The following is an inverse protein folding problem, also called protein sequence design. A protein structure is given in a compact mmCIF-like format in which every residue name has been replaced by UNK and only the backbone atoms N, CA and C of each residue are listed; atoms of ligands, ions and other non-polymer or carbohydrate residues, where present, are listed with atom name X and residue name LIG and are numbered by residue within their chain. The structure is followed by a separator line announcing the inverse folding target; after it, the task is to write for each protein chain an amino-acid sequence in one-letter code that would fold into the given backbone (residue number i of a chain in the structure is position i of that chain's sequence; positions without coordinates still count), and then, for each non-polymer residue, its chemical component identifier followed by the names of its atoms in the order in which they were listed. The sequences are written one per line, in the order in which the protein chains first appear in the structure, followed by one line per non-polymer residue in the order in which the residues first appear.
data_IF_140374991374
#
_entry.id   IF_140374991374
#
_cell.length_a   1.000
_cell.length_b   1.000
_cell.length_c   1.000
_cell.angle_alpha   90.00
_cell.angle_beta   90.00
_cell.angle_gamma   90.00
#
_symmetry.space_group_name_H-M   'P 1'
#
loop_
_entity.id
_entity.type
_entity.pdbx_description
1 polymer ?
#
# COMPACT_ATOMS: atom_id res chain seq x y z
N UNK A 1 28.09 21.66 1.30
CA UNK A 1 27.91 20.33 1.06
C UNK A 1 27.70 19.98 -0.27
N UNK A 2 28.01 19.40 -1.52
CA UNK A 2 28.15 18.72 -2.83
C UNK A 2 27.48 18.18 -3.00
N UNK A 3 26.04 17.01 -3.52
CA UNK A 3 26.18 15.96 -3.36
C UNK A 3 26.06 15.76 -4.77
N UNK A 4 26.39 14.82 -5.79
CA UNK A 4 26.07 14.30 -7.13
C UNK A 4 25.66 13.16 -6.93
N UNK A 5 24.91 12.51 -7.94
CA UNK A 5 24.63 11.31 -8.51
C UNK A 5 25.29 10.74 -9.76
N UNK A 6 26.36 10.05 -10.01
CA UNK A 6 26.93 9.31 -10.75
C UNK A 6 26.38 8.08 -11.86
N UNK A 7 26.03 8.04 -12.73
CA UNK A 7 25.42 7.20 -13.57
C UNK A 7 25.96 6.44 -14.26
N UNK A 8 26.96 5.25 -14.52
CA UNK A 8 27.16 4.77 -15.46
C UNK A 8 26.47 3.50 -15.81
N UNK A 9 26.46 3.42 -17.00
CA UNK A 9 25.56 2.42 -17.65
C UNK A 9 26.21 1.84 -19.04
N UNK A 10 26.37 0.39 -18.95
CA UNK A 10 26.91 -1.04 -20.26
C UNK A 10 25.57 -1.61 -20.22
N UNK A 11 25.80 -2.65 -21.48
CA UNK A 11 25.44 -3.74 -21.81
C UNK A 11 24.95 -5.21 -20.86
N UNK A 12 26.17 -5.04 -19.49
CA UNK A 12 26.16 -6.14 -18.14
C UNK A 12 25.55 -5.64 -16.78
N UNK A 13 25.76 -4.52 -16.54
CA UNK A 13 25.71 -3.75 -15.35
C UNK A 13 25.36 -2.12 -15.79
N UNK A 14 23.85 -1.18 -14.44
CA UNK A 14 23.92 -0.02 -14.35
C UNK A 14 24.68 0.07 -12.83
N UNK A 15 25.48 1.19 -12.49
CA UNK A 15 26.37 1.65 -11.75
C UNK A 15 26.00 3.31 -11.48
N UNK A 16 25.46 3.25 -10.48
CA UNK A 16 24.73 4.41 -9.68
C UNK A 16 25.75 4.68 -7.95
N UNK A 17 26.60 5.66 -8.18
CA UNK A 17 27.64 6.39 -7.12
C UNK A 17 26.66 7.64 -6.66
N UNK A 18 27.03 7.94 -5.37
CA UNK A 18 26.40 9.00 -4.76
C UNK A 18 27.56 9.19 -4.49
N UNK A 19 28.19 10.73 -4.36
CA UNK A 19 29.04 11.90 -4.11
C UNK A 19 28.65 12.67 -2.99
N UNK A 20 29.45 13.18 -1.96
CA UNK A 20 29.53 14.06 -1.08
C UNK A 20 30.75 14.80 -0.82
N UNK A 21 31.12 15.84 -1.20
CA UNK A 21 32.19 17.00 -1.49
C UNK A 21 33.34 15.88 -2.21
N UNK A 22 32.94 15.19 -3.33
CA UNK A 22 33.94 14.47 -4.10
C UNK A 22 34.03 13.38 -3.28
N UNK A 23 33.77 12.76 -1.97
CA UNK A 23 34.05 11.34 -1.68
C UNK A 23 32.53 10.89 -2.11
N UNK A 24 33.20 9.51 -2.74
CA UNK A 24 31.90 8.32 -2.34
C UNK A 24 31.73 7.66 -1.16
N UNK A 25 30.21 7.56 -0.91
CA UNK A 25 29.70 7.37 0.26
C UNK A 25 28.60 6.20 -0.29
N UNK A 26 28.22 6.05 -1.50
CA UNK A 26 27.59 4.89 -1.73
C UNK A 26 27.18 4.28 -2.84
N UNK A 27 27.42 3.03 -3.08
CA UNK A 27 27.40 3.11 -4.09
C UNK A 27 26.15 1.05 -4.63
N UNK A 28 25.60 1.52 -5.80
CA UNK A 28 24.50 0.25 -6.24
C UNK A 28 25.50 -0.14 -7.45
N UNK A 29 25.22 -1.20 -7.71
CA UNK A 29 25.16 -1.89 -8.86
C UNK A 29 23.97 -3.23 -9.31
N UNK A 30 23.72 -2.77 -10.08
CA UNK A 30 22.68 -3.25 -10.87
C UNK A 30 22.96 -4.29 -12.19
N UNK A 31 23.21 -5.38 -11.68
CA UNK A 31 23.36 -6.58 -12.99
C UNK A 31 22.39 -7.07 -14.04
N UNK A 32 22.44 -7.36 -15.12
CA UNK A 32 21.32 -8.23 -15.97
C UNK A 32 20.67 -9.45 -15.29
N UNK A 33 20.21 -9.19 -14.63
CA UNK A 33 18.98 -10.48 -14.18
C UNK A 33 17.77 -9.58 -14.34
N UNK A 34 16.80 -10.65 -15.17
CA UNK A 34 15.26 -10.51 -15.18
C UNK A 34 14.71 -9.99 -14.24
N UNK A 35 14.44 -8.48 -14.08
CA UNK A 35 14.21 -7.69 -13.04
C UNK A 35 12.79 -9.08 -12.45
N UNK A 36 12.56 -8.89 -10.91
CA UNK A 36 11.76 -10.00 -10.66
C UNK A 36 10.76 -9.01 -10.93
N UNK A 37 9.27 -9.41 -10.48
CA UNK A 37 8.11 -8.91 -10.94
C UNK A 37 7.54 -8.56 -9.88
N UNK A 38 7.79 -8.84 -8.31
CA UNK A 38 7.43 -8.39 -7.09
C UNK A 38 7.59 -6.66 -7.10
N UNK A 39 6.34 -6.17 -6.34
CA UNK A 39 6.18 -4.88 -6.21
C UNK A 39 5.96 -4.18 -7.52
N UNK A 40 5.84 -4.57 -8.68
CA UNK A 40 5.32 -3.77 -9.90
C UNK A 40 4.15 -3.49 -9.59
N UNK A 41 3.65 -2.89 -9.96
CA UNK A 41 1.97 -2.39 -10.12
C UNK A 41 1.61 -2.46 -11.61
N UNK A 42 0.16 -2.73 -11.82
CA UNK A 42 -0.14 -3.40 -12.90
C UNK A 42 -1.92 -2.39 -12.90
N UNK A 43 -2.42 -1.92 -14.16
CA UNK A 43 -3.81 -1.49 -13.96
C UNK A 43 -3.88 -2.96 -14.90
N UNK A 44 -4.49 -4.05 -13.83
CA UNK A 44 -4.95 -5.56 -14.54
C UNK A 44 -6.36 -5.35 -14.94
N UNK A 45 -7.13 -6.66 -15.84
CA UNK A 45 -8.37 -6.65 -16.19
C UNK A 45 -8.95 -8.32 -15.85
N UNK A 46 -10.20 -8.05 -14.96
CA UNK A 46 -10.56 -9.06 -13.98
C UNK A 46 -10.93 -10.21 -16.01
N UNK A 47 -10.28 -11.56 -15.49
CA UNK A 47 -10.73 -12.18 -16.74
C UNK A 47 -11.94 -13.36 -16.17
N UNK A 48 -11.83 -13.37 -14.78
CA UNK A 48 -12.89 -14.64 -14.27
C UNK A 48 -12.73 -14.30 -13.11
N UNK A 49 -14.14 -14.99 -12.45
CA UNK A 49 -14.13 -15.01 -10.73
C UNK A 49 -14.80 -15.97 -10.61
N UNK A 50 -14.07 -16.73 -9.34
CA UNK A 50 -14.09 -18.09 -8.77
C UNK A 50 -14.45 -18.10 -7.48
N UNK A 51 -15.99 -18.18 -7.22
CA UNK A 51 -16.89 -18.16 -5.86
C UNK A 51 -16.33 -19.08 -4.94
N UNK A 52 -16.39 -20.28 -5.20
CA UNK A 52 -15.73 -21.78 -4.85
C UNK A 52 -14.45 -21.07 -4.06
N UNK A 53 -13.39 -20.33 -4.71
CA UNK A 53 -12.33 -20.00 -4.33
C UNK A 53 -12.06 -18.99 -3.36
N UNK A 54 -12.95 -18.21 -3.40
CA UNK A 54 -12.77 -16.55 -3.17
C UNK A 54 -12.13 -15.64 -3.71
N UNK A 55 -11.93 -15.81 -4.86
CA UNK A 55 -10.42 -15.30 -5.58
C UNK A 55 -11.01 -15.17 -7.11
N UNK A 56 -10.09 -13.79 -7.70
CA UNK A 56 -10.60 -13.62 -9.50
C UNK A 56 -9.30 -14.36 -9.49
N UNK A 57 -8.83 -14.44 -11.43
CA UNK A 57 -8.00 -13.46 -12.14
C UNK A 57 -8.12 -13.07 -12.72
N UNK A 58 -6.54 -12.38 -12.94
CA UNK A 58 -7.01 -10.89 -13.50
C UNK A 58 -5.57 -11.23 -14.89
N UNK A 59 -5.62 -10.47 -15.57
CA UNK A 59 -4.97 -10.24 -16.70
C UNK A 59 -4.19 -8.99 -16.14
N UNK A 60 -2.43 -9.09 -16.47
CA UNK A 60 -2.03 -8.23 -15.77
C UNK A 60 -0.81 -8.02 -17.11
N UNK A 61 -0.66 -8.80 -18.04
CA UNK A 61 0.14 -8.77 -19.50
C UNK A 61 1.68 -9.55 -19.66
N UNK A 62 1.10 -10.68 -18.11
CA UNK A 62 1.69 -11.60 -17.77
C UNK A 62 1.55 -12.82 -18.81
N UNK A 63 2.59 -14.26 -18.86
CA UNK A 63 1.86 -15.32 -19.34
C UNK A 63 1.10 -16.03 -18.65
N UNK A 64 0.99 -15.70 -17.74
CA UNK A 64 -0.46 -16.39 -17.14
C UNK A 64 -1.19 -15.43 -16.33
N UNK A 65 -2.19 -15.55 -16.16
CA UNK A 65 -3.18 -14.66 -15.42
C UNK A 65 -2.81 -14.63 -13.59
N UNK A 66 -2.70 -13.64 -13.05
CA UNK A 66 -2.70 -13.50 -11.43
C UNK A 66 -3.27 -13.58 -10.65
N UNK A 67 -3.71 -14.50 -9.70
CA UNK A 67 -4.52 -14.47 -8.77
C UNK A 67 -4.79 -13.36 -7.50
N UNK A 68 -5.91 -12.69 -7.42
CA UNK A 68 -6.16 -12.00 -6.20
C UNK A 68 -7.66 -12.74 -5.48
N UNK A 69 -6.92 -12.56 -4.36
CA UNK A 69 -7.88 -13.19 -3.26
C UNK A 69 -8.94 -12.27 -2.45
N UNK A 70 -10.30 -12.49 -2.46
CA UNK A 70 -11.15 -11.21 -1.37
C UNK A 70 -10.34 -10.67 -0.25
N UNK A 71 -9.56 -11.44 0.70
CA UNK A 71 -8.89 -10.59 1.36
C UNK A 71 -8.06 -9.42 1.21
N UNK A 72 -7.34 -9.24 -0.42
CA UNK A 72 -6.73 -8.92 -0.80
C UNK A 72 -7.13 -7.63 -1.38
N UNK A 73 -8.89 -7.53 -1.89
CA UNK A 73 -9.75 -6.65 -2.18
C UNK A 73 -10.46 -5.61 -0.57
N UNK A 74 -10.64 -6.62 0.27
CA UNK A 74 -11.28 -6.01 0.91
C UNK A 74 -10.78 -5.20 2.05
N UNK A 75 -9.31 -5.92 2.74
CA UNK A 75 -8.98 -5.71 3.74
C UNK A 75 -7.76 -4.12 3.79
N UNK A 76 -8.29 -3.69 5.04
CA UNK A 76 -8.32 -2.21 5.75
C UNK A 76 -7.10 -2.87 6.07
N UNK A 77 -5.24 -2.64 6.46
CA UNK A 77 -4.41 -2.83 7.35
C UNK A 77 -5.07 -2.77 9.15
N UNK A 78 -6.11 -2.52 9.35
CA UNK A 78 -6.78 -1.82 10.44
C UNK A 78 -6.80 -3.87 11.20
N UNK A 79 -6.62 -4.71 10.62
CA UNK A 79 -6.67 -6.14 11.25
C UNK A 79 -5.42 -6.28 11.76
N UNK A 80 -4.43 -5.43 11.44
CA UNK A 80 -2.93 -5.98 11.89
C UNK A 80 -2.60 -4.56 12.92
N UNK A 81 -3.24 -3.47 13.59
CA UNK A 81 -2.77 -2.89 14.02
C UNK A 81 -4.05 -2.93 15.31
N UNK A 82 -5.38 -3.60 15.22
CA UNK A 82 -5.96 -3.62 16.30
C UNK A 82 -5.52 -4.29 17.80
N UNK A 83 -4.09 -4.62 18.14
CA UNK A 83 -3.48 -5.56 18.65
C UNK A 83 -2.46 -4.56 19.54
N UNK A 84 -2.48 -3.34 19.65
CA UNK A 84 -1.75 -2.60 19.64
C UNK A 84 -2.02 -1.18 20.06
N UNK A 85 -3.08 -0.80 19.83
CA UNK A 85 -4.20 0.39 19.48
C UNK A 85 -4.93 0.72 21.43
N UNK A 86 -4.02 1.25 21.80
CA UNK A 86 -4.73 2.04 22.99
C UNK A 86 -6.75 2.23 22.76
N UNK A 87 -7.61 1.69 23.86
CA UNK A 87 -9.22 2.07 23.50
C UNK A 87 -9.18 3.50 23.57
N UNK A 88 -8.52 4.41 24.23
CA UNK A 88 -8.96 5.83 24.64
C UNK A 88 -8.52 6.55 23.60
N UNK A 89 -8.04 6.66 22.54
CA UNK A 89 -7.87 7.34 21.34
C UNK A 89 -8.86 7.54 20.23
N UNK A 90 -9.51 6.41 20.41
CA UNK A 90 -10.92 6.29 19.10
C UNK A 90 -11.88 7.03 19.51
N UNK A 91 -11.71 7.99 20.59
CA UNK A 91 -12.62 8.34 21.75
C UNK A 91 -12.24 10.69 21.25
N UNK A 92 -11.32 10.73 20.09
CA UNK A 92 -10.87 12.04 20.15
C UNK A 92 -11.41 12.54 18.65
N UNK A 93 -12.22 11.69 18.08
CA UNK A 93 -12.52 12.07 16.74
C UNK A 93 -14.36 12.55 16.70
N UNK A 94 -14.31 13.15 17.53
CA UNK A 94 -15.63 14.37 17.65
C UNK A 94 -15.46 15.80 17.96
N UNK A 95 -14.67 16.42 17.49
CA UNK A 95 -14.77 17.83 17.17
C UNK A 95 -16.20 18.09 17.29
N UNK A 96 -16.42 19.65 18.03
CA UNK A 96 -17.64 20.16 18.43
C UNK A 96 -18.55 20.46 17.18
N UNK A 97 -19.87 19.83 17.28
CA UNK A 97 -20.74 19.67 16.40
C UNK A 97 -21.71 20.96 17.37
N UNK A 98 -21.83 21.80 16.88
CA UNK A 98 -22.95 22.97 17.17
C UNK A 98 -24.49 22.25 17.28
N UNK A 99 -25.27 22.65 17.95
CA UNK A 99 -26.34 21.62 18.15
C UNK A 99 -27.31 22.38 16.53
N UNK A 100 -27.55 21.80 15.89
CA UNK A 100 -28.60 22.59 14.63
C UNK A 100 -29.36 20.84 14.03
N UNK A 101 -30.76 20.59 15.29
CA UNK A 101 -31.42 19.44 14.53
C UNK A 101 -32.15 19.24 13.02
N UNK A 102 -31.10 18.84 12.33
CA UNK A 102 -32.28 18.41 11.19
C UNK A 102 -31.20 17.39 10.33
N UNK A 103 -32.06 15.62 10.17
CA UNK A 103 -31.82 14.56 9.66
C UNK A 103 -30.84 14.16 8.69
N UNK A 104 -30.60 13.17 8.95
CA UNK A 104 -30.08 12.26 8.09
C UNK A 104 -28.39 12.11 8.06
N UNK A 105 -27.52 11.91 8.79
CA UNK A 105 -26.13 12.01 8.85
C UNK A 105 -25.78 10.30 8.32
N UNK A 106 -24.83 10.45 6.51
CA UNK A 106 -24.95 9.34 6.67
C UNK A 106 -22.54 8.90 6.90
N UNK A 107 -23.24 8.13 8.31
CA UNK A 107 -21.64 7.63 8.48
C UNK A 107 -21.14 6.78 7.52
N UNK A 108 -20.44 7.28 6.55
CA UNK A 108 -19.61 6.70 6.00
C UNK A 108 -18.22 5.89 6.49
N UNK A 109 -18.48 5.24 7.25
CA UNK A 109 -17.35 3.98 8.29
C UNK A 109 -17.66 2.94 7.12
N UNK A 110 -16.76 2.79 6.05
CA UNK A 110 -16.81 1.65 5.20
C UNK A 110 -17.02 -0.15 6.63
N UNK A 111 -17.93 0.22 6.33
CA UNK A 111 -18.18 -1.44 7.68
C UNK A 111 -18.34 -2.42 6.52
N UNK A 112 -16.94 -2.77 6.51
CA UNK A 112 -16.67 -3.98 5.35
C UNK A 112 -17.15 -5.67 5.96
N UNK A 113 -18.89 -5.29 5.36
CA UNK A 113 -18.85 -6.97 6.40
C UNK A 113 -17.63 -8.40 5.98
N UNK A 114 -16.82 -9.08 7.39
CA UNK A 114 -16.52 -9.86 6.87
C UNK A 114 -16.66 -11.14 6.34
N UNK A 115 -18.30 -11.20 5.73
CA UNK A 115 -18.64 -12.07 4.96
C UNK A 115 -18.58 -11.47 3.09
N UNK A 116 -18.38 -10.65 2.94
CA UNK A 116 -18.36 -10.09 1.31
C UNK A 116 -17.76 -10.87 0.50
N UNK A 117 -18.17 -11.51 -0.11
CA UNK A 117 -18.04 -12.34 -1.34
C UNK A 117 -17.03 -11.88 -2.71
N UNK A 118 -16.21 -12.41 -2.71
CA UNK A 118 -15.66 -12.23 -4.66
C UNK A 118 -16.13 -11.34 -5.41
N UNK A 119 -17.69 -12.01 -6.25
CA UNK A 119 -18.51 -11.93 -6.87
C UNK A 119 -19.26 -10.93 -6.41
N UNK A 120 -19.71 -10.56 -5.33
CA UNK A 120 -19.88 -9.16 -4.95
C UNK A 120 -19.63 -7.76 -5.06
N UNK A 121 -17.96 -8.20 -5.36
CA UNK A 121 -16.58 -6.92 -5.06
C UNK A 121 -16.44 -6.81 -6.18
N UNK A 122 -15.94 -7.82 -7.36
CA UNK A 122 -15.65 -7.74 -8.68
C UNK A 122 -16.80 -7.92 -9.92
N UNK A 123 -16.57 -7.71 -10.98
CA UNK A 123 -17.03 -8.19 -12.29
C UNK A 123 -15.94 -9.00 -13.05
N UNK A 124 -16.42 -9.76 -14.10
CA UNK A 124 -15.57 -9.58 -14.85
C UNK A 124 -15.70 -8.20 -15.93
N UNK A 125 -14.09 -8.47 -16.76
CA UNK A 125 -13.70 -7.74 -17.51
C UNK A 125 -13.17 -5.81 -16.69
N UNK A 126 -13.74 -6.13 -15.50
CA UNK A 126 -13.83 -4.60 -14.78
C UNK A 126 -12.01 -4.49 -14.56
N UNK A 127 -11.82 -3.17 -15.02
CA UNK A 127 -10.48 -2.97 -14.33
C UNK A 127 -9.95 -2.45 -12.73
N UNK A 128 -9.12 -2.55 -12.17
CA UNK A 128 -8.54 -2.95 -11.37
C UNK A 128 -6.97 -2.10 -11.00
N UNK A 129 -6.47 -1.94 -10.14
CA UNK A 129 -5.59 -1.15 -10.11
C UNK A 129 -4.68 -2.98 -8.76
N UNK A 130 -3.62 -3.14 -8.95
CA UNK A 130 -3.26 -4.29 -8.58
C UNK A 130 -1.31 -4.73 -8.54
N UNK A 131 -0.83 -4.66 -7.40
CA UNK A 131 0.57 -4.66 -7.18
C UNK A 131 0.97 -6.28 -6.71
N UNK A 132 1.86 -7.11 -7.78
CA UNK A 132 2.43 -8.08 -7.57
C UNK A 132 3.39 -8.52 -6.35
N UNK A 133 2.61 -9.13 -5.44
CA UNK A 133 2.97 -9.85 -3.97
C UNK A 133 4.22 -11.19 -4.23
N UNK A 134 3.78 -12.07 -5.07
CA UNK A 134 4.52 -13.21 -5.23
C UNK A 134 4.70 -13.35 -7.10
N UNK A 135 5.71 -13.89 -7.22
CA UNK A 135 5.98 -14.20 -8.90
C UNK A 135 5.26 -15.25 -8.81
N UNK A 136 4.82 -15.28 -10.16
CA UNK A 136 4.61 -16.71 -10.82
C UNK A 136 5.47 -18.33 -10.35
N UNK A 137 4.90 -18.99 -10.07
CA UNK A 137 5.58 -20.20 -10.19
C UNK A 137 5.10 -21.64 -10.85
N UNK A 138 5.79 -22.16 -11.50
CA UNK A 138 5.62 -22.67 -12.48
C UNK A 138 4.49 -22.71 -13.47
N UNK A 139 3.31 -23.03 -13.63
CA UNK A 139 1.99 -23.22 -13.54
C UNK A 139 1.09 -22.61 -13.43
N UNK A 140 1.65 -21.74 -12.54
CA UNK A 140 0.74 -20.52 -11.39
C UNK A 140 1.28 -19.45 -11.50
N UNK A 141 0.21 -18.48 -11.95
CA UNK A 141 0.26 -16.83 -12.15
C UNK A 141 0.57 -16.20 -11.13
N UNK A 142 1.38 -14.74 -11.09
CA UNK A 142 1.56 -14.21 -9.76
C UNK A 142 0.23 -13.81 -8.50
N UNK A 143 0.91 -14.00 -7.30
CA UNK A 143 -0.46 -13.54 -6.48
C UNK A 143 0.26 -11.71 -6.10
N UNK A 144 -1.25 -10.93 -6.67
CA UNK A 144 -1.45 -10.10 -6.24
C UNK A 144 -2.64 -9.72 -5.50
N UNK A 145 -2.14 -8.48 -4.44
CA UNK A 145 -3.35 -7.64 -4.17
C UNK A 145 -3.68 -6.00 -5.11
N UNK A 146 -5.41 -5.65 -4.56
CA UNK A 146 -5.24 -4.37 -4.75
C UNK A 146 -4.68 -3.48 -3.84
N UNK A 147 -4.17 -3.55 -2.60
CA UNK A 147 -3.69 -3.17 -1.56
C UNK A 147 -2.78 -2.86 -2.02
N UNK A 148 -1.98 -1.33 -2.97
CA UNK A 148 -0.90 -0.73 -3.42
C UNK A 148 0.19 -0.10 -2.27
N UNK A 149 1.51 -0.73 -2.10
CA UNK A 149 2.34 0.28 -1.45
C UNK A 149 3.42 0.62 -1.80
N UNK A 150 3.61 1.81 -1.95
CA UNK A 150 5.09 2.47 -2.05
C UNK A 150 6.12 2.56 -0.68
N UNK A 151 6.99 1.82 -0.84
CA UNK A 151 7.96 2.24 0.42
C UNK A 151 8.71 3.25 0.28
N UNK A 152 8.84 4.16 0.57
CA UNK A 152 9.92 5.32 0.56
C UNK A 152 10.81 5.04 2.23
N UNK A 153 12.04 5.97 2.11
CA UNK A 153 12.65 6.02 2.77
C UNK A 153 12.48 5.94 4.29
N UNK A 154 11.55 6.59 4.76
CA UNK A 154 10.81 7.31 6.15
C UNK A 154 9.83 6.20 6.37
N UNK A 155 8.98 6.40 5.64
CA UNK A 155 7.26 5.30 5.62
C UNK A 155 6.54 4.79 4.16
N UNK A 156 5.80 4.07 4.34
CA UNK A 156 5.16 3.88 3.35
C UNK A 156 4.08 3.93 3.08
N UNK A 157 3.99 4.54 1.96
CA UNK A 157 2.58 5.07 1.02
C UNK A 157 1.72 4.01 1.02
N UNK A 158 0.51 4.24 0.94
CA UNK A 158 -1.08 3.26 0.89
C UNK A 158 -2.10 3.75 0.11
N UNK A 159 -2.14 4.01 -1.24
CA UNK A 159 -3.10 4.98 -1.59
C UNK A 159 -4.38 4.18 -1.58
N UNK A 160 -4.77 3.39 -0.94
CA UNK A 160 -5.89 2.51 -1.19
C UNK A 160 -6.56 1.87 -0.11
N UNK A 161 -5.87 2.71 0.78
CA UNK A 161 -6.37 2.09 2.17
C UNK A 161 -6.03 3.22 3.19
N UNK A 162 -7.09 3.92 3.80
CA UNK A 162 -6.45 5.24 4.57
C UNK A 162 -6.40 4.61 6.32
N UNK A 163 -5.53 5.02 6.78
CA UNK A 163 -4.85 4.30 8.01
C UNK A 163 -3.38 5.14 8.51
N UNK A 164 -3.02 5.84 9.81
CA UNK A 164 -2.12 5.82 9.85
C UNK A 164 -1.50 4.88 11.15
N UNK A 165 -0.22 4.35 10.67
CA UNK A 165 0.21 3.53 11.42
C UNK A 165 1.85 3.73 11.54
N UNK A 166 2.60 3.55 12.95
CA UNK A 166 4.14 3.55 13.32
C UNK A 166 4.24 1.98 13.59
N UNK A 167 5.77 2.05 13.10
CA UNK A 167 6.26 1.03 13.38
C UNK A 167 6.63 0.32 14.27
N UNK A 168 6.27 -1.14 14.51
CA UNK A 168 6.39 -1.66 15.76
C UNK A 168 7.52 -1.05 16.49
N UNK A 169 8.61 -1.19 15.78
CA UNK A 169 10.20 -1.07 16.40
C UNK A 169 10.60 -0.08 17.33
N UNK A 170 9.55 0.94 16.85
CA UNK A 170 9.62 2.47 17.83
C UNK A 170 9.22 2.04 18.87
N UNK A 171 9.43 1.54 20.24
CA UNK A 171 9.02 1.37 21.43
C UNK A 171 7.67 2.83 21.89
N UNK A 172 8.84 3.92 22.21
CA UNK A 172 8.70 4.80 22.66
C UNK A 172 7.08 5.14 22.67
N UNK A 173 6.57 5.83 23.61
CA UNK A 173 4.94 6.28 22.66
C UNK A 173 5.37 7.94 22.72
N UNK A 174 5.72 8.44 23.28
CA UNK A 174 5.97 9.81 22.83
C UNK A 174 6.52 9.90 21.28
N UNK A 175 7.43 8.88 21.28
CA UNK A 175 7.88 8.95 19.35
C UNK A 175 6.55 8.69 18.24
N UNK A 176 6.28 7.84 19.11
CA UNK A 176 4.61 7.79 17.95
C UNK A 176 3.64 8.79 17.75
N UNK A 177 3.55 9.20 19.41
CA UNK A 177 2.40 10.25 19.24
C UNK A 177 3.12 11.70 18.14
N UNK A 178 4.45 12.03 18.44
CA UNK A 178 5.12 13.24 17.73
C UNK A 178 5.02 12.63 16.24
N UNK A 179 5.36 11.40 15.97
CA UNK A 179 4.43 10.85 14.50
C UNK A 179 4.05 10.65 13.73
N UNK A 180 2.72 10.69 14.68
CA UNK A 180 1.78 10.44 13.95
C UNK A 180 1.31 12.05 14.29
N UNK A 181 1.34 12.45 14.65
CA UNK A 181 0.70 14.25 14.85
C UNK A 181 1.38 14.84 13.67
N UNK A 182 2.68 14.60 13.18
CA UNK A 182 3.43 15.16 11.75
C UNK A 182 2.82 14.79 10.58
N UNK A 183 2.09 13.57 10.79
CA UNK A 183 1.31 13.10 9.74
C UNK A 183 0.09 13.44 9.67
N UNK A 184 -0.56 13.64 10.56
CA UNK A 184 -2.22 14.26 10.92
C UNK A 184 -2.04 16.15 10.40
N UNK A 185 -1.39 16.51 10.77
CA UNK A 185 -0.67 18.15 10.39
C UNK A 185 -0.92 18.34 8.89
N UNK A 186 0.35 17.04 8.51
CA UNK A 186 0.40 17.01 6.72
C UNK A 186 -0.31 16.58 5.52
N UNK A 187 -1.68 15.86 6.64
CA UNK A 187 -3.08 15.10 5.91
C UNK A 187 -3.73 16.52 5.75
N UNK A 188 -3.86 17.29 6.72
CA UNK A 188 -4.84 18.63 6.99
C UNK A 188 -4.73 19.30 6.09
N UNK A 189 -3.25 19.87 5.74
CA UNK A 189 -2.60 20.90 5.53
C UNK A 189 -2.75 20.36 4.12
N UNK A 190 -2.57 19.53 3.34
CA UNK A 190 -2.48 19.13 1.71
C UNK A 190 -3.69 18.33 1.14
N UNK A 191 -4.97 18.20 2.16
CA UNK A 191 -5.95 17.22 1.93
C UNK A 191 -5.78 16.15 1.21
N UNK A 192 -4.87 15.61 1.79
CA UNK A 192 -4.12 14.11 1.19
C UNK A 192 -4.46 13.05 1.74
N UNK A 193 -5.22 12.21 1.09
CA UNK A 193 -6.16 10.62 0.78
C UNK A 193 -5.09 9.36 0.98
N UNK A 194 -5.45 8.70 1.27
CA UNK A 194 -4.04 7.29 1.98
C UNK A 194 -3.78 7.04 2.75
N UNK A 195 -3.44 5.70 3.07
CA UNK A 195 -2.49 5.57 4.60
C UNK A 195 -1.09 5.61 4.62
N UNK A 196 -0.49 5.69 5.87
CA UNK A 196 1.03 5.48 6.04
C UNK A 196 1.36 5.12 6.96
N UNK A 197 2.36 3.81 7.03
CA UNK A 197 3.22 3.44 7.65
C UNK A 197 4.58 3.85 7.72
N UNK A 198 4.69 4.29 9.24
CA UNK A 198 6.08 5.39 9.47
C UNK A 198 7.07 4.58 9.70
#
# INVERSE_FOLDING_TARGET
MNKEMIISSNSHETMVAILEDDLVTEVFIERERQPGTVGNIYKGRVSKILPGMQSAFVDIGLERDAFLYVSDVLGTPEELDAADDDPEESLHDQGPRESTSANGSTRRGRNQDPRAKIEDLLKAAQEVLVQVVKEPLGNKGARITSHATMPGRFLVFMPTVDHVGVSRKIESREERNRLRKIVREFREEHSFTGGVII
#
